data_IF_252967215482
#
_entry.id   IF_252967215482
#
_cell.length_a   1.000
_cell.length_b   1.000
_cell.length_c   1.000
_cell.angle_alpha   90.00
_cell.angle_beta   90.00
_cell.angle_gamma   90.00
#
_symmetry.space_group_name_H-M   'P 1'
#
loop_
_entity.id
_entity.type
_entity.pdbx_description
1 polymer ?
#
# COMPACT_ATOMS: atom_id res chain seq x y z
N UNK A 1 -10.70 7.18 -7.99
CA UNK A 1 -11.29 8.45 -8.14
C UNK A 1 -12.19 9.42 -7.07
N UNK A 2 -13.25 8.20 -6.80
CA UNK A 2 -13.86 8.81 -5.26
C UNK A 2 -13.48 9.33 -4.31
N UNK A 3 -12.32 8.46 -3.89
CA UNK A 3 -11.30 8.41 -2.38
C UNK A 3 -11.09 9.78 -2.63
N UNK A 4 -10.48 10.33 -3.77
CA UNK A 4 -9.59 11.83 -4.10
C UNK A 4 -10.70 12.64 -3.50
N UNK A 5 -12.46 13.05 -4.27
CA UNK A 5 -13.15 13.28 -4.27
C UNK A 5 -13.86 13.65 -2.49
N UNK A 6 -13.55 12.38 -1.83
CA UNK A 6 -14.07 12.66 -0.59
C UNK A 6 -12.55 13.10 0.28
N UNK A 7 -11.56 12.91 -0.16
CA UNK A 7 -10.54 13.93 0.52
C UNK A 7 -10.40 15.27 0.04
N UNK A 8 -10.62 16.44 -1.07
CA UNK A 8 -10.91 17.62 -0.72
C UNK A 8 -12.10 17.84 0.20
N UNK A 9 -13.00 16.94 1.03
CA UNK A 9 -14.31 17.71 1.40
C UNK A 9 -13.66 17.19 2.99
N UNK A 10 -12.75 16.30 3.11
CA UNK A 10 -12.94 15.79 5.02
C UNK A 10 -10.79 15.61 5.30
N UNK A 11 -10.45 16.10 6.14
CA UNK A 11 -8.89 16.52 6.25
C UNK A 11 -9.05 14.72 6.70
N UNK A 12 -9.64 13.93 7.11
CA UNK A 12 -9.24 12.64 7.41
C UNK A 12 -9.27 12.06 6.65
N UNK A 13 -9.95 11.69 5.57
CA UNK A 13 -9.65 11.33 4.44
C UNK A 13 -8.77 12.08 3.77
N UNK A 14 -8.12 13.04 3.33
CA UNK A 14 -7.09 13.63 2.93
C UNK A 14 -5.99 13.06 3.81
N UNK A 15 -5.66 13.09 4.94
CA UNK A 15 -4.37 12.46 5.71
C UNK A 15 -3.90 10.91 5.38
N UNK A 16 -5.09 10.01 5.45
CA UNK A 16 -4.74 8.90 4.84
C UNK A 16 -4.56 8.76 3.87
N UNK A 17 -5.59 9.33 2.31
CA UNK A 17 -4.68 9.22 1.05
C UNK A 17 -3.43 9.94 0.97
N UNK A 18 -2.80 10.61 1.35
CA UNK A 18 -1.76 11.25 1.53
C UNK A 18 -0.66 10.40 2.02
N UNK A 19 -0.87 9.59 2.51
CA UNK A 19 0.05 8.94 3.59
C UNK A 19 0.17 7.81 3.39
N UNK A 20 -0.71 7.16 2.23
CA UNK A 20 -0.99 5.96 1.06
C UNK A 20 0.48 6.43 -0.10
N UNK A 21 -0.02 7.77 -0.57
CA UNK A 21 0.41 8.23 -1.62
C UNK A 21 2.11 8.12 -1.33
N UNK A 22 2.54 9.34 -0.46
CA UNK A 22 3.80 9.04 -0.09
C UNK A 22 4.07 7.64 0.43
N UNK A 23 4.01 7.12 0.99
CA UNK A 23 4.17 5.33 1.47
C UNK A 23 5.05 5.00 0.11
N UNK A 24 4.04 4.98 -0.83
CA UNK A 24 4.17 4.63 -2.36
C UNK A 24 5.27 5.07 -3.07
N UNK A 25 5.32 6.34 -3.09
CA UNK A 25 6.13 7.32 -3.81
C UNK A 25 8.20 7.25 -2.74
N UNK A 26 8.04 7.43 -1.41
CA UNK A 26 9.26 6.91 -0.84
C UNK A 26 9.61 5.50 -0.63
N UNK A 27 9.13 4.65 -1.06
CA UNK A 27 9.58 3.44 -2.09
C UNK A 27 9.62 3.47 -3.32
N UNK A 28 9.75 4.08 -4.29
CA UNK A 28 10.10 4.60 -5.49
C UNK A 28 10.21 3.09 -5.97
N UNK A 29 9.17 2.57 -6.30
CA UNK A 29 8.82 1.53 -7.33
C UNK A 29 7.91 1.79 -8.56
N UNK A 30 8.31 3.30 -8.62
CA UNK A 30 7.12 3.65 -9.70
C UNK A 30 8.46 4.01 -11.00
N UNK A 31 8.55 2.79 -11.71
CA UNK A 31 9.27 2.78 -12.56
C UNK A 31 8.53 3.50 -14.04
N UNK A 32 7.44 3.62 -13.75
CA UNK A 32 7.10 4.77 -14.48
C UNK A 32 7.01 6.15 -14.17
N UNK A 33 7.97 6.90 -14.93
CA UNK A 33 8.02 8.50 -14.58
C UNK A 33 6.57 9.19 -14.69
N UNK A 34 5.35 8.87 -15.40
CA UNK A 34 4.94 9.55 -15.21
C UNK A 34 3.45 9.16 -14.36
N UNK A 35 3.36 8.40 -13.81
CA UNK A 35 3.13 7.78 -12.60
C UNK A 35 3.50 8.37 -11.12
N UNK A 36 4.93 8.88 -11.75
CA UNK A 36 5.53 9.38 -10.27
C UNK A 36 5.04 10.89 -10.20
N UNK A 37 5.23 11.56 -11.59
CA UNK A 37 5.03 12.63 -11.34
C UNK A 37 3.45 12.70 -11.03
N UNK A 38 2.73 12.18 -11.65
CA UNK A 38 0.74 12.40 -11.24
C UNK A 38 0.64 12.18 -9.87
N UNK A 39 1.48 10.86 -9.36
CA UNK A 39 1.08 10.62 -7.90
C UNK A 39 1.44 11.67 -7.13
N UNK A 40 2.77 12.38 -6.96
CA UNK A 40 3.20 13.81 -6.58
C UNK A 40 2.85 14.90 -7.24
N UNK A 41 1.98 15.07 -7.79
CA UNK A 41 1.06 16.34 -8.27
C UNK A 41 0.19 16.28 -7.62
N UNK A 42 -0.56 15.10 -6.99
CA UNK A 42 -1.39 14.59 -6.17
C UNK A 42 -1.46 15.27 -4.73
N UNK A 43 -0.20 14.71 -4.59
CA UNK A 43 0.29 14.69 -3.38
C UNK A 43 0.38 16.21 -2.88
N UNK A 44 1.08 17.02 -3.60
CA UNK A 44 1.44 18.21 -3.54
C UNK A 44 0.14 19.36 -3.15
N UNK A 45 -0.97 18.99 -4.11
CA UNK A 45 -2.22 19.64 -4.17
C UNK A 45 -2.97 19.12 -3.08
N UNK A 46 -2.99 18.32 -2.43
CA UNK A 46 -3.96 18.11 -1.35
C UNK A 46 -2.92 18.65 -0.44
N UNK A 47 -1.61 18.60 -0.13
CA UNK A 47 -1.14 19.15 0.58
C UNK A 47 -1.37 20.47 1.18
N UNK A 48 -1.37 21.16 0.20
CA UNK A 48 -2.14 22.65 -0.07
C UNK A 48 -3.30 22.87 0.14
N UNK A 49 -4.37 21.85 -0.28
CA UNK A 49 -5.54 22.18 0.11
C UNK A 49 -6.37 22.07 0.72
N UNK A 50 -5.81 20.92 2.51
CA UNK A 50 -6.92 20.11 3.01
C UNK A 50 -5.16 20.68 4.18
N UNK A 51 -6.21 20.85 6.04
CA UNK A 51 -5.32 20.70 6.80
C UNK A 51 -5.02 19.33 7.08
N UNK A 52 -3.67 18.68 7.42
CA UNK A 52 -3.28 17.55 7.28
C UNK A 52 -3.18 17.14 8.81
N UNK A 53 -3.42 15.86 9.42
CA UNK A 53 -2.74 15.70 10.69
C UNK A 53 -1.49 14.33 11.01
N UNK A 54 -0.58 15.80 11.25
CA UNK A 54 0.73 15.33 11.07
C UNK A 54 1.00 13.69 11.55
N UNK A 55 1.20 13.49 12.79
CA UNK A 55 0.85 12.50 13.62
C UNK A 55 0.17 11.24 12.82
N UNK A 56 -0.53 11.24 12.63
CA UNK A 56 -1.32 10.08 12.02
C UNK A 56 -0.90 9.98 10.51
N UNK A 57 -0.86 10.68 9.63
CA UNK A 57 0.48 10.56 8.26
C UNK A 57 1.23 10.01 8.59
N UNK A 58 2.27 10.29 9.76
CA UNK A 58 3.86 9.70 10.04
C UNK A 58 3.81 8.71 9.72
N UNK A 59 2.47 7.96 10.86
CA UNK A 59 2.04 7.19 11.37
C UNK A 59 1.67 5.68 10.09
N UNK A 60 0.48 6.37 9.63
CA UNK A 60 0.32 5.59 8.04
C UNK A 60 1.68 5.51 7.20
N UNK A 61 2.67 6.10 6.74
CA UNK A 61 3.33 6.85 5.85
C UNK A 61 4.46 5.76 6.20
N UNK A 62 4.61 5.20 7.46
CA UNK A 62 5.54 4.47 8.01
C UNK A 62 5.19 3.02 7.90
N UNK A 63 3.63 2.99 8.04
CA UNK A 63 3.44 1.14 7.71
C UNK A 63 2.93 0.87 6.46
N UNK A 64 2.72 2.03 5.17
CA UNK A 64 2.76 1.83 3.65
C UNK A 64 4.05 1.61 3.48
N UNK A 65 5.49 2.16 4.20
CA UNK A 65 6.47 2.00 3.86
C UNK A 65 6.59 0.51 4.22
N UNK A 66 7.08 -0.12 5.05
CA UNK A 66 6.90 -1.24 6.01
C UNK A 66 6.38 -2.27 4.69
N UNK A 67 4.76 -1.93 4.38
CA UNK A 67 4.21 -2.92 3.72
C UNK A 67 4.92 -3.17 1.88
N UNK A 68 5.87 -2.12 1.37
CA UNK A 68 5.94 -1.94 0.41
C UNK A 68 7.39 -2.80 0.31
N UNK A 69 8.15 -2.68 1.31
CA UNK A 69 9.81 -2.81 2.09
C UNK A 69 9.70 -4.50 2.11
N UNK A 70 8.00 -4.71 2.71
CA UNK A 70 8.11 -6.32 2.97
C UNK A 70 7.62 -6.85 1.57
N UNK A 71 7.00 -6.06 0.89
CA UNK A 71 6.67 -7.26 -0.56
C UNK A 71 7.80 -7.46 -1.31
N UNK A 72 8.58 -6.20 -1.67
CA UNK A 72 10.00 -6.36 -1.77
C UNK A 72 11.08 -7.83 -1.29
N UNK A 73 10.87 -7.78 0.16
CA UNK A 73 11.51 -8.84 0.65
C UNK A 73 11.00 -10.06 -0.01
N UNK A 74 9.53 -9.95 0.55
CA UNK A 74 9.09 -11.54 -0.08
C UNK A 74 9.27 -11.92 -1.52
N UNK A 75 9.76 -10.94 -2.31
CA UNK A 75 9.52 -11.10 -3.62
C UNK A 75 11.62 -11.76 -3.92
N UNK A 76 12.31 -11.04 -2.97
CA UNK A 76 13.58 -11.35 -3.15
C UNK A 76 14.45 -12.54 -2.25
N UNK A 77 13.24 -12.92 -1.47
CA UNK A 77 13.27 -14.06 -0.41
C UNK A 77 12.83 -14.96 -0.62
N UNK A 78 12.98 -16.44 -0.33
CA UNK A 78 11.92 -17.45 -0.11
C UNK A 78 11.63 -17.83 1.58
N UNK A 79 10.10 -16.72 1.59
CA UNK A 79 9.29 -16.71 2.74
C UNK A 79 8.13 -17.37 2.94
N UNK A 80 8.21 -17.78 3.96
CA UNK A 80 6.42 -18.84 4.42
C UNK A 80 5.42 -17.96 3.51
N UNK A 81 4.56 -18.49 3.31
CA UNK A 81 3.10 -18.29 2.56
C UNK A 81 2.44 -17.30 3.34
N UNK A 82 2.56 -17.73 4.91
CA UNK A 82 1.78 -15.81 5.54
C UNK A 82 2.41 -14.81 5.09
N UNK A 83 3.86 -14.68 5.77
CA UNK A 83 4.38 -13.73 5.75
C UNK A 83 4.35 -13.26 4.26
N UNK A 84 4.54 -13.99 3.08
CA UNK A 84 4.47 -13.62 2.02
C UNK A 84 3.25 -13.17 1.71
N UNK A 85 1.80 -13.81 1.90
CA UNK A 85 0.22 -12.93 2.15
C UNK A 85 -0.05 -11.80 2.73
N UNK A 86 0.34 -11.48 4.09
CA UNK A 86 0.59 -10.67 4.57
C UNK A 86 1.21 -9.32 4.18
N UNK A 87 2.41 -9.63 2.90
CA UNK A 87 3.14 -8.14 2.56
C UNK A 87 2.10 -8.09 1.17
N UNK A 88 2.00 -8.83 0.25
CA UNK A 88 1.32 -8.91 -1.09
C UNK A 88 -0.39 -8.07 -0.91
N UNK A 89 -0.83 -8.33 0.20
CA UNK A 89 -2.14 -7.20 0.94
C UNK A 89 -2.12 -6.67 1.55
N UNK A 90 -1.03 -5.43 1.75
CA UNK A 90 -0.40 -4.57 2.27
C UNK A 90 -1.21 -4.20 4.18
N UNK A 91 -1.44 -5.73 4.33
CA UNK A 91 -1.65 -5.78 5.95
C UNK A 91 -1.27 -4.78 7.38
N UNK A 92 -0.21 -4.52 7.07
CA UNK A 92 0.53 -3.27 7.84
C UNK A 92 -0.28 -1.91 7.89
N UNK A 93 -0.42 -1.19 6.86
CA UNK A 93 -1.25 0.02 6.91
C UNK A 93 -3.23 -0.30 7.47
N UNK A 94 -3.68 -1.87 7.07
CA UNK A 94 -4.94 -1.88 7.61
C UNK A 94 -4.84 -1.86 9.24
N UNK A 95 -3.86 -2.83 9.77
CA UNK A 95 -3.53 -2.56 11.22
C UNK A 95 -2.96 -1.20 11.69
N UNK A 96 -2.51 -0.32 11.18
CA UNK A 96 -2.18 0.95 11.67
C UNK A 96 -3.71 2.15 11.35
N UNK A 97 -4.35 2.00 10.29
CA UNK A 97 -5.62 2.41 10.56
C UNK A 97 -6.37 1.77 11.35
N UNK A 98 -6.51 0.59 11.82
CA UNK A 98 -7.56 0.37 12.43
C UNK A 98 -7.15 0.51 14.02
N UNK A 99 -5.78 0.68 14.61
CA UNK A 99 -5.04 1.42 15.35
C UNK A 99 -5.27 2.20 15.75
N UNK A 100 -5.51 2.99 14.64
CA UNK A 100 -5.58 4.46 14.69
C UNK A 100 -7.23 4.72 14.91
N UNK A 101 -7.97 3.72 14.46
CA UNK A 101 -9.79 4.05 14.83
C UNK A 101 -9.66 3.73 15.86
N UNK A 102 -9.56 2.63 16.64
CA UNK A 102 -9.55 2.30 17.84
C UNK A 102 -8.68 3.58 19.04
N UNK A 103 -7.99 3.63 18.67
CA UNK A 103 -7.21 5.36 19.16
C UNK A 103 -8.19 6.29 19.71
N UNK A 104 -9.46 6.48 18.96
CA UNK A 104 -10.42 7.21 18.83
C UNK A 104 -9.70 8.30 18.05
N UNK A 105 -8.72 8.56 17.01
CA UNK A 105 -8.29 9.49 16.43
C UNK A 105 -9.13 9.56 14.71
N UNK A 106 -8.94 8.10 14.18
CA UNK A 106 -10.27 8.29 13.20
C UNK A 106 -11.63 7.52 13.43
N UNK A 107 -12.75 7.82 12.63
CA UNK A 107 -13.75 7.11 12.88
C UNK A 107 -13.96 6.16 11.91
N UNK A 108 -14.58 5.06 12.23
CA UNK A 108 -14.14 3.42 12.36
C UNK A 108 -14.79 3.30 10.71
N UNK A 109 -15.84 4.21 10.32
CA UNK A 109 -16.21 4.45 9.40
C UNK A 109 -15.12 4.34 7.74
N UNK A 110 -13.85 4.70 8.27
CA UNK A 110 -12.50 5.11 7.07
C UNK A 110 -11.88 4.37 7.21
N UNK A 111 -12.34 3.44 7.61
CA UNK A 111 -11.72 1.54 7.66
C UNK A 111 -12.36 0.87 7.00
N UNK A 112 -13.68 1.10 6.70
CA UNK A 112 -14.64 0.54 6.22
C UNK A 112 -14.36 0.78 4.54
N UNK A 113 -14.63 2.46 4.56
CA UNK A 113 -14.23 3.12 3.51
C UNK A 113 -13.05 2.41 2.58
N UNK A 114 -11.40 2.37 3.70
CA UNK A 114 -10.38 2.09 3.18
C UNK A 114 -10.26 0.56 2.37
N UNK A 115 -10.69 0.03 3.48
CA UNK A 115 -10.97 -1.69 3.32
C UNK A 115 -11.77 -1.95 1.96
N UNK A 116 -12.89 -1.49 1.60
CA UNK A 116 -13.34 -1.06 0.03
C UNK A 116 -13.04 -1.15 -0.89
N UNK A 117 -11.28 0.38 -0.66
CA UNK A 117 -10.46 1.05 -1.70
C UNK A 117 -9.71 -0.45 -1.99
N UNK A 118 -8.95 -0.85 -0.87
CA UNK A 118 -7.84 -1.77 -1.05
C UNK A 118 -8.48 -3.11 -1.35
N UNK A 119 -9.24 -3.80 -1.35
CA UNK A 119 -9.93 -5.10 -1.89
C UNK A 119 -10.10 -4.29 -3.55
N UNK A 120 -10.53 -3.17 -4.08
CA UNK A 120 -10.69 -2.30 -5.21
C UNK A 120 -9.65 -2.97 -6.19
N UNK A 121 -8.61 -2.27 -4.99
CA UNK A 121 -7.19 -2.20 -6.09
C UNK A 121 -6.68 -3.40 -6.27
N UNK A 122 -6.86 -4.54 -5.13
CA UNK A 122 -6.31 -5.57 -5.76
C UNK A 122 -6.95 -6.37 -6.47
N UNK A 123 -7.96 -6.25 -6.82
CA UNK A 123 -8.94 -7.14 -7.44
C UNK A 123 -8.69 -6.49 -9.16
N UNK A 124 -8.27 -4.97 -9.38
CA UNK A 124 -7.73 -4.74 -10.22
C UNK A 124 -6.14 -5.29 -10.94
N UNK A 125 -5.44 -5.83 -9.75
CA UNK A 125 -3.91 -6.55 -9.82
C UNK A 125 -4.15 -7.84 -9.75
N UNK A 126 -5.51 -8.32 -9.70
CA UNK A 126 -5.94 -10.03 -9.96
C UNK A 126 -6.20 -9.64 -11.45
N UNK A 127 -7.17 -8.91 -12.24
CA UNK A 127 -7.44 -8.89 -13.76
C UNK A 127 -5.98 -8.18 -14.49
N UNK A 128 -5.23 -7.55 -14.16
CA UNK A 128 -3.87 -7.20 -14.71
C UNK A 128 -3.14 -8.67 -15.02
N UNK A 129 -3.46 -9.52 -14.42
CA UNK A 129 -2.56 -11.01 -13.98
C UNK A 129 -1.28 -11.21 -13.91
N UNK A 130 -0.92 -10.15 -12.84
CA UNK A 130 0.30 -9.85 -12.59
C UNK A 130 0.25 -11.00 -11.20
N UNK A 131 -0.85 -11.01 -10.16
CA UNK A 131 -0.85 -11.78 -8.70
C UNK A 131 -0.90 -13.62 -9.77
N UNK A 132 -1.18 -14.05 -10.63
CA UNK A 132 -0.82 -15.05 -11.18
C UNK A 132 0.45 -15.67 -11.95
N UNK A 133 0.51 -14.32 -12.32
CA UNK A 133 2.07 -15.12 -13.19
C UNK A 133 3.15 -14.72 -11.88
N UNK A 134 2.80 -14.05 -10.84
CA UNK A 134 4.02 -13.57 -9.89
C UNK A 134 3.40 -15.33 -9.06
N UNK A 135 2.69 -15.79 -8.74
CA UNK A 135 2.41 -17.27 -8.43
C UNK A 135 2.85 -18.41 -9.06
N UNK A 136 2.89 -18.32 -10.37
CA UNK A 136 3.15 -19.52 -11.01
C UNK A 136 4.76 -19.09 -11.16
N UNK A 137 5.49 -18.42 -11.50
CA UNK A 137 6.72 -18.15 -11.40
C UNK A 137 7.73 -18.43 -10.03
N UNK A 138 6.90 -18.09 -9.26
CA UNK A 138 7.55 -19.19 -7.62
C UNK A 138 6.94 -19.98 -7.02
N UNK A 139 5.84 -20.75 -8.30
CA UNK A 139 5.67 -21.97 -7.85
C UNK A 139 6.96 -23.20 -8.91
N UNK A 140 7.87 -22.34 -9.96
CA UNK A 140 8.47 -22.78 -10.54
C UNK A 140 10.32 -22.69 -10.37
N UNK A 141 10.02 -21.35 -9.90
CA UNK A 141 11.65 -21.42 -8.94
C UNK A 141 11.38 -22.35 -7.60
N UNK A 142 10.29 -22.63 -7.41
CA UNK A 142 10.62 -23.64 -5.89
C UNK A 142 10.98 -25.35 -5.95
N UNK A 143 10.53 -25.61 -7.83
CA UNK A 143 10.98 -27.16 -8.44
C UNK A 143 12.32 -26.87 -8.67
N UNK A 144 12.55 -25.88 -9.09
CA UNK A 144 14.15 -26.10 -9.63
C UNK A 144 14.89 -26.16 -8.35
N UNK A 145 15.99 -27.09 -8.24
CA UNK A 145 16.96 -27.53 -7.18
C UNK A 145 17.88 -26.63 -7.88
N UNK A 146 18.86 -25.98 -7.06
CA UNK A 146 19.81 -25.13 -7.20
C UNK A 146 20.76 -26.35 -7.57
N UNK A 147 21.70 -25.96 -8.97
CA UNK A 147 23.29 -26.85 -8.94
C UNK A 147 24.15 -26.41 -7.84
N UNK A 148 24.20 -27.60 -6.89
CA UNK A 148 25.21 -27.79 -5.91
C UNK A 148 26.35 -27.22 -6.59
N UNK A 149 27.18 -25.88 -6.13
CA UNK A 149 27.92 -25.78 -6.03
C UNK A 149 29.30 -26.61 -5.52
N UNK A 150 29.95 -27.62 -6.16
CA UNK A 150 31.26 -28.64 -5.15
C UNK A 150 32.30 -27.52 -5.39
#
# INVERSE_FOLDING_TARGET
MLWIGISILDTTAATILLSVLLGVLFTGKIDNTVFGASTSAIVVSLAFLEKVIFLPLLALTITGIIDEKGNDYVDSHKTNKVIAFFFLHRFTMKIGLLTLSLAGIFAIQYMLAFLLFDISYDTVGFFSGESKKKLELRNINSETPHPQTA
#
